data_IF_628959440633
#
_entry.id   IF_628959440633
#
_cell.length_a   1.000
_cell.length_b   1.000
_cell.length_c   1.000
_cell.angle_alpha   90.00
_cell.angle_beta   90.00
_cell.angle_gamma   90.00
#
_symmetry.space_group_name_H-M   'P 1'
#
loop_
_entity.id
_entity.type
_entity.pdbx_description
1 polymer ?
#
# COMPACT_ATOMS: atom_id res chain seq x y z
N UNK A 1 -1.10 21.94 9.91
CA UNK A 1 -1.43 20.83 9.53
C UNK A 1 -1.33 20.50 8.14
N UNK A 2 -0.62 18.98 8.14
CA UNK A 2 -0.41 18.42 6.60
C UNK A 2 -1.66 18.37 6.04
N UNK A 3 -1.98 18.22 4.68
CA UNK A 3 -3.41 18.01 3.97
C UNK A 3 -3.12 16.72 4.02
N UNK A 4 -4.12 16.06 3.71
CA UNK A 4 -4.10 14.74 3.37
C UNK A 4 -3.52 14.24 2.17
N UNK A 5 -2.66 12.85 2.37
CA UNK A 5 -2.24 12.40 0.83
C UNK A 5 -3.29 11.81 0.29
N UNK A 6 -3.02 12.16 -1.33
CA UNK A 6 -3.78 11.52 -2.18
C UNK A 6 -3.43 10.48 -2.94
N UNK A 7 -3.81 9.24 -2.15
CA UNK A 7 -3.68 7.81 -2.88
C UNK A 7 -3.81 7.83 -3.95
N UNK A 8 -3.51 6.63 -5.04
CA UNK A 8 -3.70 6.30 -6.12
C UNK A 8 -5.14 4.95 -5.64
N UNK A 9 -6.15 5.13 -6.84
CA UNK A 9 -6.52 4.31 -7.06
C UNK A 9 -6.14 2.81 -6.70
N UNK A 10 -6.20 2.27 -5.67
CA UNK A 10 -6.21 0.75 -5.52
C UNK A 10 -6.52 -0.45 -6.46
N UNK A 11 -6.60 -1.59 -6.72
CA UNK A 11 -7.02 -2.63 -6.81
C UNK A 11 -8.01 -3.61 -5.83
N UNK A 12 -8.92 -3.82 -6.60
CA UNK A 12 -10.16 -4.45 -5.79
C UNK A 12 -9.71 -5.17 -4.83
N UNK A 13 -8.84 -6.47 -4.98
CA UNK A 13 -8.48 -7.43 -3.94
C UNK A 13 -7.50 -6.71 -2.71
N UNK A 14 -7.28 -5.36 -2.76
CA UNK A 14 -7.02 -4.55 -1.41
C UNK A 14 -7.62 -3.56 -1.14
N UNK A 15 -9.06 -4.27 -1.24
CA UNK A 15 -10.17 -3.61 -0.50
C UNK A 15 -10.37 -3.72 0.87
N UNK A 16 -9.95 -5.11 1.39
CA UNK A 16 -10.08 -5.75 2.60
C UNK A 16 -8.38 -4.55 3.40
N UNK A 17 -7.68 -4.84 2.83
CA UNK A 17 -6.29 -4.08 3.52
C UNK A 17 -6.76 -2.26 3.95
N UNK A 18 -7.25 -1.74 2.85
CA UNK A 18 -7.79 -0.47 2.37
C UNK A 18 -8.59 -0.35 4.16
N UNK A 19 -10.00 -0.83 3.91
CA UNK A 19 -10.84 -0.66 4.58
C UNK A 19 -10.92 -0.40 5.88
N UNK A 20 -9.50 -1.62 6.21
CA UNK A 20 -9.52 -2.04 7.81
C UNK A 20 -8.99 -0.94 8.06
N UNK A 21 -7.44 -0.81 7.38
CA UNK A 21 -6.33 0.18 8.17
C UNK A 21 -6.11 1.28 7.84
N UNK A 22 -6.80 1.60 6.59
CA UNK A 22 -6.91 3.15 5.87
C UNK A 22 -5.57 2.94 4.88
N UNK A 23 -5.18 4.02 4.09
CA UNK A 23 -4.68 3.85 2.95
C UNK A 23 -3.31 3.80 3.63
N UNK A 24 -2.49 4.59 4.47
CA UNK A 24 -0.98 4.65 5.21
C UNK A 24 -1.09 3.50 5.57
N UNK A 25 -1.84 3.07 6.55
CA UNK A 25 -1.37 1.78 7.47
C UNK A 25 -1.45 0.40 7.27
N UNK A 26 -2.11 0.28 5.09
CA UNK A 26 -2.38 -0.35 4.56
C UNK A 26 -0.70 -0.53 3.81
N UNK A 27 -0.38 0.44 3.11
CA UNK A 27 0.80 0.84 2.50
C UNK A 27 1.54 0.29 3.34
N UNK A 28 2.57 0.52 5.05
CA UNK A 28 2.76 -0.15 6.12
C UNK A 28 3.12 -1.39 5.76
N UNK A 29 1.54 -2.42 5.78
CA UNK A 29 1.68 -3.71 5.93
C UNK A 29 1.69 -4.14 4.95
N UNK A 30 1.74 -3.79 3.62
CA UNK A 30 2.24 -4.67 2.60
C UNK A 30 3.45 -4.18 2.07
N UNK A 31 4.07 -3.42 2.63
CA UNK A 31 5.31 -2.97 2.11
C UNK A 31 6.06 -4.13 3.42
N UNK A 32 5.75 -4.52 4.33
CA UNK A 32 6.20 -4.95 5.22
C UNK A 32 6.26 -6.72 5.05
N UNK A 33 4.68 -7.32 4.65
CA UNK A 33 4.83 -8.46 5.05
C UNK A 33 4.16 -9.18 3.52
N UNK A 34 3.69 -8.13 2.61
CA UNK A 34 3.45 -8.74 1.30
C UNK A 34 4.27 -9.62 0.47
N UNK A 35 4.01 -10.46 -0.01
CA UNK A 35 4.44 -11.54 -0.80
C UNK A 35 4.66 -12.77 0.26
N UNK A 36 4.79 -12.85 1.53
CA UNK A 36 5.00 -13.55 2.32
C UNK A 36 3.24 -14.54 3.28
N UNK A 37 3.75 -15.61 3.73
CA UNK A 37 2.13 -16.39 3.67
C UNK A 37 1.90 -15.29 5.83
N UNK A 38 0.88 -15.17 5.72
CA UNK A 38 0.80 -14.73 7.55
C UNK A 38 -0.54 -15.36 7.91
N UNK A 39 -0.63 -15.86 8.90
CA UNK A 39 -1.34 -16.10 9.78
C UNK A 39 -2.19 -15.48 11.14
N UNK A 40 -3.37 -15.33 10.66
CA UNK A 40 -4.42 -14.47 11.66
C UNK A 40 -5.36 -15.27 12.77
N UNK A 41 -4.65 -14.95 13.83
CA UNK A 41 -5.19 -15.74 14.82
C UNK A 41 -6.09 -15.12 15.38
N UNK A 42 -7.26 -16.17 15.91
CA UNK A 42 -8.87 -15.99 15.78
C UNK A 42 -8.58 -15.06 17.11
N UNK A 43 -7.89 -15.14 18.35
CA UNK A 43 -7.51 -14.74 19.27
C UNK A 43 -6.00 -13.77 19.32
N UNK A 44 -5.78 -12.60 19.13
CA UNK A 44 -4.45 -12.18 19.18
C UNK A 44 -3.95 -12.32 20.36
N UNK A 45 -3.02 -12.27 20.79
CA UNK A 45 -2.05 -12.10 21.84
C UNK A 45 -0.59 -11.37 21.76
N UNK A 46 -0.45 -10.18 21.43
CA UNK A 46 0.57 -9.58 21.18
C UNK A 46 1.48 -10.12 20.42
N UNK A 47 1.65 -11.57 19.98
CA UNK A 47 2.72 -12.16 19.41
C UNK A 47 3.74 -11.82 17.99
N UNK A 48 2.74 -11.48 17.28
CA UNK A 48 2.80 -11.56 15.62
C UNK A 48 3.87 -9.79 15.66
N UNK A 49 4.41 -10.05 14.69
CA UNK A 49 5.14 -9.01 14.41
C UNK A 49 3.99 -8.32 13.54
N UNK A 50 2.96 -8.93 12.80
CA UNK A 50 1.34 -7.41 12.34
C UNK A 50 0.48 -7.36 13.45
N UNK A 51 0.63 -7.80 14.61
CA UNK A 51 -0.22 -7.39 15.48
C UNK A 51 0.45 -5.96 16.15
N UNK A 52 2.02 -6.00 16.39
CA UNK A 52 2.62 -5.07 16.66
C UNK A 52 2.65 -4.30 15.95
N UNK A 53 2.40 -4.32 14.77
CA UNK A 53 2.10 -2.65 13.82
C UNK A 53 0.87 -2.29 13.73
N UNK A 54 -0.27 -3.43 13.87
CA UNK A 54 -1.53 -3.22 13.43
C UNK A 54 -2.37 -3.25 14.65
N UNK A 55 -2.19 -3.66 15.21
CA UNK A 55 -2.44 -3.85 16.84
C UNK A 55 -3.54 -5.02 17.15
N UNK A 56 -3.95 -5.30 17.82
CA UNK A 56 -4.72 -6.34 17.94
C UNK A 56 -6.39 -6.38 17.26
N UNK A 57 -7.15 -5.52 18.08
CA UNK A 57 -8.53 -5.09 17.19
C UNK A 57 -8.13 -4.88 15.46
N UNK A 58 -7.35 -4.17 14.92
CA UNK A 58 -7.49 -4.03 13.63
C UNK A 58 -6.80 -5.69 12.86
N UNK A 59 -6.06 -6.21 13.88
CA UNK A 59 -5.98 -7.57 13.12
C UNK A 59 -7.14 -8.47 12.76
N UNK A 60 -7.65 -8.34 14.39
CA UNK A 60 -8.84 -8.93 14.14
C UNK A 60 -10.07 -9.00 13.46
N UNK A 61 -9.89 -7.45 13.24
CA UNK A 61 -10.89 -7.10 11.76
C UNK A 61 -10.46 -7.66 10.81
N UNK A 62 -9.10 -7.80 10.02
CA UNK A 62 -8.43 -7.97 8.72
C UNK A 62 -8.82 -9.63 8.93
N UNK A 63 -8.96 -10.19 10.21
CA UNK A 63 -8.86 -11.90 9.71
C UNK A 63 -10.13 -11.90 9.72
N UNK A 64 -11.06 -11.41 10.00
CA UNK A 64 -12.92 -11.39 9.40
C UNK A 64 -13.23 -11.39 8.32
N UNK A 65 -11.90 -10.47 7.53
CA UNK A 65 -12.35 -10.02 6.30
C UNK A 65 -11.51 -11.28 5.42
N UNK A 66 -11.00 -11.64 5.77
CA UNK A 66 -9.78 -12.90 4.76
C UNK A 66 -10.68 -14.10 5.05
N UNK A 67 -10.51 -14.75 3.65
CA UNK A 67 -11.16 -16.19 3.16
C UNK A 67 -10.39 -17.37 4.38
N UNK A 68 -9.16 -17.44 5.04
CA UNK A 68 -8.73 -18.14 5.92
C UNK A 68 -7.79 -18.12 7.15
N UNK A 69 -7.52 -19.00 8.14
CA UNK A 69 -6.30 -17.94 8.87
C UNK A 69 -5.06 -18.01 8.12
N UNK A 70 -4.86 -18.49 7.38
CA UNK A 70 -3.39 -18.37 6.71
C UNK A 70 -3.87 -17.80 4.55
N UNK A 71 -3.17 -16.58 4.87
CA UNK A 71 -3.39 -15.94 3.28
C UNK A 71 -1.99 -15.32 3.35
N UNK A 72 -1.84 -15.56 1.98
CA UNK A 72 -0.67 -14.86 1.06
C UNK A 72 -0.83 -13.76 1.34
N UNK A 73 0.02 -12.66 1.54
CA UNK A 73 -0.32 -11.28 1.61
C UNK A 73 0.13 -10.63 0.26
N UNK A 74 -0.75 -10.15 -0.55
CA UNK A 74 -0.43 -9.19 -1.48
C UNK A 74 0.55 -8.50 -2.16
N UNK A 75 1.55 -8.48 -2.88
CA UNK A 75 2.58 -7.61 -2.78
C UNK A 75 2.50 -6.82 -4.05
N UNK A 76 1.38 -5.57 -4.28
CA UNK A 76 0.79 -5.20 -5.39
C UNK A 76 2.35 -4.13 -5.59
N UNK A 77 3.32 -4.13 -6.08
CA UNK A 77 4.45 -3.58 -5.93
C UNK A 77 4.12 -2.05 -6.95
N UNK A 78 3.26 -2.25 -8.19
CA UNK A 78 3.45 -1.10 -8.90
C UNK A 78 2.54 0.02 -8.50
N UNK A 79 1.51 -0.47 -7.41
CA UNK A 79 0.28 0.40 -6.57
C UNK A 79 0.98 1.30 -6.11
N UNK A 80 2.30 0.21 -4.98
CA UNK A 80 2.87 0.48 -3.95
C UNK A 80 3.88 1.97 -4.49
N UNK A 81 4.42 1.52 -5.52
CA UNK A 81 5.28 2.61 -5.86
C UNK A 81 4.78 4.06 -5.89
N UNK A 82 3.24 3.91 -6.16
CA UNK A 82 2.77 4.99 -6.60
C UNK A 82 2.58 5.57 -5.25
N UNK A 83 1.66 4.37 -4.32
CA UNK A 83 1.38 5.13 -3.02
C UNK A 83 2.56 6.04 -2.22
N UNK A 84 3.77 5.36 -2.00
CA UNK A 84 5.03 5.80 -1.28
C UNK A 84 5.45 6.96 -1.79
N UNK A 85 5.05 7.48 -3.79
CA UNK A 85 5.18 8.66 -3.70
C UNK A 85 4.33 9.36 -3.50
N UNK A 86 3.21 8.94 -3.67
CA UNK A 86 1.95 9.93 -2.65
C UNK A 86 2.43 10.87 -1.66
N UNK A 87 3.40 9.85 -0.95
CA UNK A 87 3.42 9.88 0.60
C UNK A 87 4.83 10.73 0.48
N UNK A 88 5.17 11.09 -0.43
CA UNK A 88 6.48 11.98 -0.07
C UNK A 88 7.77 11.56 -0.83
N UNK A 89 7.95 10.10 -0.81
CA UNK A 89 9.04 9.82 -0.90
C UNK A 89 10.11 9.42 -1.82
N UNK A 90 11.36 9.80 -1.80
CA UNK A 90 12.26 10.50 -3.29
C UNK A 90 12.20 8.92 -3.95
N UNK A 91 12.80 8.91 -4.99
CA UNK A 91 12.87 7.38 -6.29
C UNK A 91 13.96 6.46 -5.39
N UNK A 92 14.90 6.79 -4.12
CA UNK A 92 15.99 5.66 -3.57
C UNK A 92 15.43 5.54 -2.41
N UNK A 93 14.45 6.22 -1.86
CA UNK A 93 13.65 5.60 -0.29
C UNK A 93 12.47 4.53 -1.11
N UNK A 94 11.97 4.75 -2.35
CA UNK A 94 11.01 3.59 -2.79
C UNK A 94 11.66 2.47 -3.07
N UNK A 95 12.93 2.62 -4.07
CA UNK A 95 13.98 1.32 -4.15
C UNK A 95 14.36 0.97 -3.42
N UNK A 96 14.82 1.45 -2.32
CA UNK A 96 15.07 0.93 -1.17
C UNK A 96 13.55 -0.21 0.07
N UNK A 97 12.75 0.58 -0.21
CA UNK A 97 11.28 0.32 0.69
C UNK A 97 11.10 -0.88 0.16
N UNK A 98 11.08 -1.28 -1.32
CA UNK A 98 10.54 -2.16 -1.91
C UNK A 98 11.24 -3.21 -2.49
N UNK A 99 12.39 -2.94 -2.24
CA UNK A 99 13.92 -3.53 -2.67
C UNK A 99 13.64 -3.81 -4.43
N UNK A 100 13.46 -2.92 -5.45
CA UNK A 100 13.68 -2.88 -6.83
C UNK A 100 14.18 -1.92 -6.96
N UNK A 101 14.38 -1.68 -8.60
CA UNK A 101 15.41 -1.18 -9.56
C UNK A 101 14.70 0.84 -9.49
N UNK A 102 15.76 1.37 -9.34
CA UNK A 102 15.26 2.44 -10.10
C UNK A 102 14.62 2.85 -11.47
N UNK A 103 15.17 1.92 -11.84
CA UNK A 103 14.52 2.04 -13.55
C UNK A 103 12.87 1.37 -13.07
N UNK A 104 12.60 0.77 -12.61
CA UNK A 104 11.40 -0.22 -12.23
C UNK A 104 10.45 0.98 -11.79
N UNK A 105 10.84 1.73 -10.75
CA UNK A 105 10.31 3.00 -10.55
C UNK A 105 9.93 4.12 -10.99
N UNK A 106 10.84 4.21 -11.56
CA UNK A 106 10.70 5.25 -13.02
C UNK A 106 9.68 4.95 -14.26
N UNK A 107 9.91 3.77 -14.43
CA UNK A 107 8.93 3.60 -15.23
C UNK A 107 7.08 3.56 -14.79
N UNK A 108 7.10 3.11 -13.51
CA UNK A 108 5.99 2.75 -13.45
C UNK A 108 5.48 4.33 -12.53
N UNK A 109 6.00 5.40 -11.85
CA UNK A 109 5.98 6.72 -12.54
C UNK A 109 5.23 7.31 -13.67
N UNK A 110 6.77 6.85 -14.33
CA UNK A 110 5.87 7.46 -15.80
C UNK A 110 4.68 6.94 -16.78
N UNK A 111 4.33 5.69 -16.23
CA UNK A 111 3.39 4.98 -16.96
C UNK A 111 1.85 5.73 -15.89
N UNK A 112 1.99 6.15 -14.67
CA UNK A 112 1.09 6.73 -13.53
C UNK A 112 0.75 7.77 -14.42
N UNK A 113 1.86 8.59 -14.64
CA UNK A 113 1.65 10.29 -15.38
C UNK A 113 0.87 10.22 -16.82
N UNK A 114 0.98 9.26 -17.20
CA UNK A 114 -0.14 9.32 -18.74
C UNK A 114 -0.99 8.54 -18.71
N UNK A 115 -1.16 7.72 -17.50
CA UNK A 115 -2.80 7.51 -17.23
C UNK A 115 -3.62 8.14 -16.83
N UNK A 116 -2.93 9.46 -16.38
CA UNK A 116 -3.83 10.14 -15.13
C UNK A 116 -4.72 11.20 -16.49
N UNK A 117 -5.86 11.50 -15.95
CA UNK A 117 -6.30 12.68 -16.96
C UNK A 117 -5.61 13.88 -16.21
N UNK A 118 -5.58 14.90 -17.41
CA UNK A 118 -5.00 16.11 -16.79
C UNK A 118 -5.58 16.61 -15.86
N UNK A 119 -5.16 17.66 -14.93
CA UNK A 119 -6.06 18.20 -13.65
C UNK A 119 -6.58 19.39 -14.30
N UNK A 120 -6.17 19.62 -14.60
CA UNK A 120 -7.05 21.02 -15.64
C UNK A 120 -6.63 21.63 -16.28
N UNK A 121 -6.97 21.38 -16.77
CA UNK A 121 -6.40 21.43 -17.67
C UNK A 121 -5.22 22.36 -17.43
N UNK A 122 -5.18 22.71 -16.87
CA UNK A 122 -4.40 23.03 -17.33
C UNK A 122 -3.20 22.66 -16.78
N UNK A 123 -2.84 22.00 -17.15
CA UNK A 123 -2.21 21.48 -17.12
C UNK A 123 -1.60 20.92 -18.22
N UNK A 124 -3.10 21.51 -18.53
CA UNK A 124 -2.69 21.34 -19.24
C UNK A 124 -2.22 21.59 -19.84
N UNK A 125 -2.49 22.32 -19.98
CA UNK A 125 -2.19 22.94 -20.34
C UNK A 125 -1.52 22.89 -20.94
N UNK A 126 -1.87 23.00 -21.03
CA UNK A 126 -1.46 22.77 -21.31
C UNK A 126 -0.65 22.50 -22.19
N UNK A 127 -0.95 22.92 -22.09
CA UNK A 127 -1.05 22.57 -22.01
C UNK A 127 -0.29 22.79 -22.81
#
# INVERSE_FOLDING_TARGET
MTEPVAYPRHPAHLDPYIEVLGPRMAVSFLVMFGGSPLYFPDDPRGRSAAEQLIGAEKLRELSGRMPSNRVTIPMPKNWLIRALHAEGLSMSQICRALKTSYTNVKRTLSETRALQPPKDSDQLSLF
#
